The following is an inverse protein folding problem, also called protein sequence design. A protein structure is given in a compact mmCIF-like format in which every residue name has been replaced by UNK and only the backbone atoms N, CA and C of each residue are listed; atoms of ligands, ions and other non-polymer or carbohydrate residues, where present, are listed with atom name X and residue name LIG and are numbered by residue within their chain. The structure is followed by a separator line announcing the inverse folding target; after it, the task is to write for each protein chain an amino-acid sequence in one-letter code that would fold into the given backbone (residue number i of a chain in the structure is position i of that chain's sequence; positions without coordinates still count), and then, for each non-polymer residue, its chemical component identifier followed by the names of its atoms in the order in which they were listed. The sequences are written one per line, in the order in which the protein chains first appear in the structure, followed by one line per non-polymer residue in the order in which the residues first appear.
data_IF_748928727663
#
_entry.id   IF_748928727663
#
_cell.length_a   1.000
_cell.length_b   1.000
_cell.length_c   1.000
_cell.angle_alpha   90.00
_cell.angle_beta   90.00
_cell.angle_gamma   90.00
#
_symmetry.space_group_name_H-M   'P 1'
#
loop_
_entity.id
_entity.type
_entity.pdbx_description
1 polymer ?
#
# COMPACT_ATOMS: atom_id res chain seq x y z
N UNK A 1 -37.94 36.76 14.68
CA UNK A 1 -36.37 36.19 14.92
C UNK A 1 -36.08 34.78 14.05
N UNK A 2 -35.03 35.59 13.26
CA UNK A 2 -34.43 35.36 12.14
C UNK A 2 -33.66 33.51 12.71
N UNK A 3 -33.83 32.66 11.79
CA UNK A 3 -33.33 31.70 11.68
C UNK A 3 -32.07 31.89 10.91
N UNK A 4 -30.78 31.92 11.37
CA UNK A 4 -29.19 31.83 11.01
C UNK A 4 -29.59 30.19 10.58
N UNK A 5 -29.69 30.94 9.11
CA UNK A 5 -28.71 29.52 8.41
C UNK A 5 -27.46 29.64 8.64
N UNK A 6 -26.70 28.79 9.34
CA UNK A 6 -25.40 28.36 9.24
C UNK A 6 -24.88 27.90 8.09
N UNK A 7 -24.63 28.38 6.86
CA UNK A 7 -24.44 27.83 5.82
C UNK A 7 -23.02 27.21 6.28
N UNK A 8 -22.54 25.96 6.59
CA UNK A 8 -21.00 25.15 6.67
C UNK A 8 -20.74 25.58 5.66
N UNK A 9 -19.72 26.06 5.31
CA UNK A 9 -18.64 25.98 4.06
C UNK A 9 -18.80 24.58 3.66
N UNK A 10 -17.90 23.75 2.48
CA UNK A 10 -17.58 22.59 2.63
C UNK A 10 -16.11 22.80 3.30
N UNK A 11 -15.73 21.84 4.18
CA UNK A 11 -14.61 22.34 4.45
C UNK A 11 -13.06 21.13 3.30
N UNK A 12 -12.59 22.17 3.15
CA UNK A 12 -11.43 21.61 2.36
C UNK A 12 -10.45 20.71 3.02
N UNK A 13 -9.85 19.72 2.13
CA UNK A 13 -8.76 18.99 2.87
C UNK A 13 -7.18 19.91 3.87
N UNK A 14 -7.19 21.12 2.74
CA UNK A 14 -6.41 21.65 3.85
C UNK A 14 -6.53 22.64 5.09
N UNK A 15 -7.98 22.69 5.04
CA UNK A 15 -8.28 23.29 6.26
C UNK A 15 -8.51 22.17 7.28
N UNK A 16 -9.04 20.90 7.23
CA UNK A 16 -9.06 19.62 8.15
C UNK A 16 -7.91 19.61 8.51
N UNK A 17 -6.90 19.11 7.63
CA UNK A 17 -5.36 18.59 7.60
C UNK A 17 -5.15 19.58 8.73
N UNK A 18 -4.94 21.34 8.71
CA UNK A 18 -4.67 21.94 9.19
C UNK A 18 -5.43 22.58 10.57
N UNK A 19 -6.17 21.55 10.83
CA UNK A 19 -6.98 22.53 12.40
C UNK A 19 -6.18 21.74 13.91
N UNK A 20 -6.52 22.13 14.55
CA UNK A 20 -6.19 22.33 15.94
C UNK A 20 -6.02 20.88 16.61
N UNK A 21 -7.14 20.26 16.49
CA UNK A 21 -7.06 18.82 17.00
C UNK A 21 -6.45 17.48 16.01
N UNK A 22 -6.76 17.91 14.47
CA UNK A 22 -5.62 16.99 13.83
C UNK A 22 -4.80 17.18 14.21
N UNK A 23 -3.77 18.37 14.15
CA UNK A 23 -2.31 18.70 14.24
C UNK A 23 -1.87 18.10 15.19
N UNK A 24 -3.06 18.63 16.75
CA UNK A 24 -2.15 17.76 18.16
C UNK A 24 -2.78 16.08 18.06
N UNK A 25 -3.49 15.71 17.51
CA UNK A 25 -3.69 14.19 17.52
C UNK A 25 -2.44 13.77 16.48
N UNK A 26 -1.82 14.58 15.31
CA UNK A 26 -0.83 13.91 14.48
C UNK A 26 0.38 13.89 15.66
N UNK A 27 0.48 15.09 16.34
CA UNK A 27 1.83 15.74 16.98
C UNK A 27 2.06 14.22 17.71
N UNK A 28 1.02 13.60 18.50
CA UNK A 28 1.05 12.99 19.89
C UNK A 28 1.12 11.52 18.92
N UNK A 29 0.47 11.11 18.11
CA UNK A 29 1.13 9.47 17.64
C UNK A 29 2.11 10.14 16.95
N UNK A 30 2.77 10.77 16.03
CA UNK A 30 4.30 10.74 15.15
C UNK A 30 5.27 11.70 16.52
N UNK A 31 4.93 11.73 17.53
CA UNK A 31 6.03 12.12 18.20
C UNK A 31 6.88 13.44 18.04
N UNK A 32 6.28 14.11 17.15
CA UNK A 32 7.06 15.53 16.54
C UNK A 32 6.52 15.73 15.50
N UNK A 33 5.78 17.45 16.02
CA UNK A 33 5.54 18.55 14.98
C UNK A 33 6.24 18.27 14.11
N UNK A 34 7.46 18.37 13.70
CA UNK A 34 8.16 18.55 12.45
C UNK A 34 7.87 17.13 11.64
N UNK A 35 7.65 15.98 11.86
CA UNK A 35 6.95 14.38 11.69
C UNK A 35 5.80 15.06 10.68
N UNK A 36 4.40 15.74 11.81
CA UNK A 36 3.33 16.08 11.85
C UNK A 36 2.97 17.03 10.59
N UNK A 37 4.02 17.97 11.00
CA UNK A 37 4.01 18.98 9.35
C UNK A 37 4.69 18.32 8.34
N UNK A 38 5.33 17.41 8.30
CA UNK A 38 6.06 16.71 7.09
C UNK A 38 4.95 15.74 6.33
N UNK A 39 4.43 15.33 7.19
CA UNK A 39 3.40 14.21 6.70
C UNK A 39 1.91 14.92 6.81
N UNK A 40 1.39 15.97 6.88
CA UNK A 40 0.63 16.87 6.37
C UNK A 40 0.39 17.05 4.71
N UNK A 41 2.26 17.64 4.78
CA UNK A 41 2.30 18.38 3.67
C UNK A 41 2.25 16.72 2.55
N UNK A 42 2.63 15.62 2.96
CA UNK A 42 2.96 15.02 1.88
C UNK A 42 1.04 14.26 1.50
N UNK A 43 0.49 13.89 2.48
CA UNK A 43 -0.74 13.61 2.36
C UNK A 43 -1.18 14.88 1.19
N UNK A 44 -1.45 16.15 1.93
CA UNK A 44 -1.68 17.32 1.04
C UNK A 44 -0.94 16.95 -1.09
N UNK A 45 -0.01 17.09 -0.92
CA UNK A 45 0.50 16.72 -1.91
C UNK A 45 0.54 15.75 -3.36
N UNK A 46 0.26 14.88 -2.58
CA UNK A 46 -0.36 13.69 -3.06
C UNK A 46 -1.96 14.03 -3.64
N UNK A 47 -2.71 14.40 -2.66
CA UNK A 47 -4.21 14.45 -2.84
C UNK A 47 -4.17 15.43 -4.07
N UNK A 48 -3.44 16.72 -4.19
CA UNK A 48 -3.58 17.44 -5.72
C UNK A 48 -2.59 17.14 -6.96
N UNK A 49 -1.89 16.00 -6.36
CA UNK A 49 -1.68 15.31 -7.80
C UNK A 49 -2.16 14.26 -8.33
N UNK A 50 -3.35 14.31 -7.44
CA UNK A 50 -3.79 13.33 -8.41
C UNK A 50 -6.03 13.67 -8.29
N UNK A 51 -6.10 13.83 -9.81
CA UNK A 51 -7.50 14.54 -9.84
C UNK A 51 -8.67 13.56 -8.91
N UNK A 52 -8.46 12.16 -9.29
CA UNK A 52 -9.21 11.50 -8.51
C UNK A 52 -9.69 12.04 -6.74
N UNK A 53 -8.41 11.67 -6.48
CA UNK A 53 -8.22 11.88 -5.11
C UNK A 53 -9.06 13.69 -4.62
N UNK A 54 -8.66 14.54 -5.28
CA UNK A 54 -9.20 16.11 -5.13
C UNK A 54 -10.87 15.93 -5.26
N UNK A 55 -11.02 14.73 -6.20
CA UNK A 55 -12.86 14.87 -6.08
C UNK A 55 -13.32 13.86 -4.96
N UNK A 56 -12.42 13.53 -4.22
CA UNK A 56 -12.93 12.16 -3.08
C UNK A 56 -13.30 13.51 -1.93
N UNK A 57 -14.69 12.69 -0.87
CA UNK A 57 -14.79 13.45 0.64
C UNK A 57 -13.43 13.51 1.01
N UNK A 58 -13.04 14.73 1.64
CA UNK A 58 -12.04 15.04 2.19
C UNK A 58 -11.60 14.62 3.42
N UNK A 59 -13.30 14.30 4.27
CA UNK A 59 -12.90 13.32 5.31
C UNK A 59 -12.22 11.98 5.56
N UNK A 60 -12.88 11.27 4.29
CA UNK A 60 -12.12 9.65 4.28
C UNK A 60 -10.32 10.08 3.74
N UNK A 61 -9.59 11.06 3.35
CA UNK A 61 -8.52 11.22 3.08
C UNK A 61 -8.23 11.20 4.55
N UNK A 62 -8.53 12.08 5.30
CA UNK A 62 -8.09 12.36 6.56
C UNK A 62 -8.35 11.18 7.23
N UNK A 63 -9.53 10.51 6.97
CA UNK A 63 -9.60 9.32 8.10
C UNK A 63 -8.52 8.20 7.69
N UNK A 64 -8.18 7.86 6.19
CA UNK A 64 -6.87 6.89 5.81
C UNK A 64 -5.55 7.48 5.97
N UNK A 65 -5.52 8.94 6.20
CA UNK A 65 -4.69 9.31 6.54
C UNK A 65 -3.86 9.31 8.10
N UNK A 66 -4.78 9.25 9.03
CA UNK A 66 -5.07 9.04 10.17
C UNK A 66 -4.28 7.76 10.59
N UNK A 67 -5.25 6.71 9.76
CA UNK A 67 -5.08 5.27 9.77
C UNK A 67 -3.19 5.18 9.20
N UNK A 68 -3.08 6.23 9.14
CA UNK A 68 -1.32 6.13 8.41
C UNK A 68 -0.29 6.42 9.30
N UNK A 69 -0.72 7.39 9.73
CA UNK A 69 -0.08 8.02 11.17
C UNK A 69 0.16 7.69 12.25
N UNK A 70 -0.95 6.75 12.50
CA UNK A 70 -1.08 5.71 13.88
C UNK A 70 -0.33 4.47 13.52
N UNK A 71 0.18 4.19 12.21
CA UNK A 71 0.67 2.86 11.99
C UNK A 71 2.08 3.68 11.65
N UNK A 72 2.48 4.99 11.74
CA UNK A 72 3.29 5.28 11.09
C UNK A 72 4.21 4.96 10.13
N UNK A 73 3.22 5.19 9.23
CA UNK A 73 3.60 4.43 7.52
C UNK A 73 3.22 6.12 6.59
N UNK A 74 4.50 6.61 6.28
CA UNK A 74 4.86 7.87 4.91
C UNK A 74 3.74 7.43 4.00
N UNK A 75 2.51 8.55 3.46
CA UNK A 75 2.09 8.43 2.37
C UNK A 75 2.70 8.92 1.10
N UNK A 76 3.67 8.39 0.81
CA UNK A 76 4.92 8.61 -0.42
C UNK A 76 5.02 7.24 -0.97
N UNK A 77 4.21 7.83 -2.36
CA UNK A 77 4.01 6.76 -3.41
C UNK A 77 4.85 6.06 -3.76
N UNK A 78 6.21 6.32 -3.61
CA UNK A 78 7.36 6.15 -4.24
C UNK A 78 8.17 5.30 -3.43
N UNK A 79 7.91 5.62 -1.96
CA UNK A 79 7.76 4.13 -0.59
C UNK A 79 6.86 3.10 -0.72
N UNK A 80 6.12 3.39 -1.17
CA UNK A 80 5.00 1.75 -1.32
C UNK A 80 4.46 1.49 0.59
N UNK A 81 5.02 2.23 0.87
CA UNK A 81 4.67 1.96 2.52
C UNK A 81 2.93 1.64 2.62
N UNK A 82 2.17 3.05 2.15
CA UNK A 82 1.12 3.10 2.34
C UNK A 82 0.22 3.72 1.43
N UNK A 83 -0.98 3.71 1.18
CA UNK A 83 -1.57 4.61 -0.07
C UNK A 83 -2.76 5.35 1.09
N UNK A 84 -3.42 6.42 -0.45
CA UNK A 84 -4.62 6.88 -0.28
C UNK A 84 -5.03 6.68 -1.45
N UNK A 85 -6.44 5.63 -1.48
CA UNK A 85 -6.80 5.36 -3.04
C UNK A 85 -8.01 5.57 -3.14
N UNK A 86 -8.59 6.62 -4.63
CA UNK A 86 -9.60 6.72 -4.55
C UNK A 86 -10.75 6.11 -5.00
N UNK A 87 -12.01 6.08 -4.27
CA UNK A 87 -13.01 4.72 -4.61
C UNK A 87 -14.52 5.45 -4.76
N UNK A 88 -15.11 5.47 -5.90
CA UNK A 88 -16.66 6.16 -5.62
C UNK A 88 -16.42 7.52 -5.30
N UNK A 89 -15.80 8.43 -5.63
CA UNK A 89 -16.07 9.84 -4.47
C UNK A 89 -15.39 9.74 -3.20
N UNK A 90 -14.94 8.65 -2.38
CA UNK A 90 -14.58 8.52 -0.85
C UNK A 90 -12.95 8.36 -1.75
N UNK A 91 -12.20 7.67 -0.44
CA UNK A 91 -10.71 7.29 -0.40
C UNK A 91 -10.96 5.96 0.39
N UNK A 92 -9.83 4.92 0.25
CA UNK A 92 -9.58 3.94 1.14
C UNK A 92 -8.06 3.89 1.50
N UNK A 93 -8.05 3.53 2.80
CA UNK A 93 -6.72 3.32 3.34
C UNK A 93 -6.24 2.25 2.29
N UNK A 94 -4.86 2.19 1.39
CA UNK A 94 -4.30 0.50 1.32
C UNK A 94 -2.76 0.53 1.37
N UNK A 95 -2.80 -0.59 2.47
CA UNK A 95 -1.64 -0.60 3.44
C UNK A 95 -0.20 -1.54 2.10
N UNK A 96 0.30 -0.80 1.77
CA UNK A 96 1.43 -1.16 1.21
C UNK A 96 2.13 -2.56 0.94
N UNK A 97 2.44 -3.48 0.19
CA UNK A 97 3.26 -4.04 0.57
C UNK A 97 4.75 -4.43 1.48
N UNK A 98 5.64 -3.25 0.83
CA UNK A 98 6.42 -2.91 1.59
C UNK A 98 5.92 -2.33 3.16
N UNK A 99 5.22 -1.57 3.36
CA UNK A 99 4.67 -1.13 4.46
C UNK A 99 4.15 -2.44 5.51
N UNK A 100 3.65 -3.18 5.34
CA UNK A 100 3.38 -4.60 5.90
C UNK A 100 4.65 -5.23 6.18
N UNK A 101 5.99 -5.02 5.90
CA UNK A 101 7.12 -6.21 5.68
C UNK A 101 7.79 -5.19 7.04
N UNK A 102 7.57 -3.65 7.15
CA UNK A 102 8.21 -2.69 7.52
C UNK A 102 7.70 -2.43 9.24
N UNK A 103 6.10 -3.00 9.36
CA UNK A 103 5.30 -3.18 10.53
C UNK A 103 5.77 -4.27 11.12
N UNK A 104 6.05 -5.78 10.16
CA UNK A 104 6.76 -6.77 10.79
C UNK A 104 8.29 -6.90 11.19
N UNK A 105 9.17 -6.02 10.60
CA UNK A 105 10.77 -5.88 10.93
C UNK A 105 10.54 -4.90 12.40
N UNK A 106 9.53 -3.77 12.72
CA UNK A 106 9.31 -3.28 13.89
C UNK A 106 8.49 -3.40 15.20
N UNK A 107 8.33 -4.87 14.49
CA UNK A 107 7.47 -5.54 15.99
C UNK A 107 8.82 -6.55 16.25
N UNK A 108 9.42 -6.29 15.77
CA UNK A 108 10.66 -7.76 15.79
C UNK A 108 10.44 -9.11 16.53
N UNK A 109 9.58 -9.36 16.08
CA UNK A 109 9.03 -10.79 16.32
C UNK A 109 9.40 -11.62 15.24
N UNK A 110 9.76 -10.88 14.19
CA UNK A 110 9.81 -12.29 12.60
C UNK A 110 11.52 -12.02 12.49
N UNK A 111 12.10 -12.95 12.10
CA UNK A 111 13.49 -13.98 11.78
C UNK A 111 13.88 -13.45 10.23
N UNK A 112 12.86 -13.77 9.85
CA UNK A 112 12.40 -13.68 8.26
C UNK A 112 11.18 -13.97 7.94
N UNK A 113 11.41 -13.44 6.47
CA UNK A 113 10.20 -13.21 5.71
C UNK A 113 10.72 -12.86 4.59
N UNK A 114 9.99 -14.10 3.63
CA UNK A 114 10.21 -15.02 2.22
C UNK A 114 9.10 -15.17 1.31
N UNK A 115 8.99 -14.44 0.47
CA UNK A 115 7.90 -14.31 -0.49
C UNK A 115 8.76 -14.50 -2.35
N UNK A 116 8.14 -15.96 -2.83
CA UNK A 116 9.03 -16.48 -4.16
C UNK A 116 8.00 -16.51 -5.13
N UNK A 117 8.32 -16.67 -6.02
CA UNK A 117 8.36 -17.51 -7.34
C UNK A 117 8.35 -18.70 -7.59
N UNK A 118 6.91 -19.90 -7.66
CA UNK A 118 7.89 -21.51 -7.56
C UNK A 118 7.61 -21.47 -9.52
N UNK A 119 8.75 -22.20 -9.86
CA UNK A 119 8.80 -22.65 -11.22
C UNK A 119 8.81 -24.27 -11.20
N UNK A 120 8.42 -24.93 -12.55
CA UNK A 120 8.38 -26.50 -12.44
C UNK A 120 9.46 -26.73 -11.79
N UNK A 121 9.05 -27.89 -11.23
CA UNK A 121 10.32 -28.86 -10.75
C UNK A 121 10.51 -28.76 -9.48
N UNK A 122 10.34 -27.24 -8.96
CA UNK A 122 10.82 -27.07 -7.86
C UNK A 122 10.11 -27.35 -6.45
N UNK A 123 9.09 -27.55 -6.64
CA UNK A 123 8.28 -28.11 -5.69
C UNK A 123 8.30 -29.78 -5.82
N UNK A 124 9.18 -30.13 -4.68
CA UNK A 124 9.39 -31.65 -4.83
C UNK A 124 8.30 -32.47 -3.87
N UNK A 125 7.53 -31.60 -2.64
CA UNK A 125 6.29 -32.51 -2.21
C UNK A 125 5.57 -31.52 -1.20
N UNK A 126 3.99 -31.70 -1.56
CA UNK A 126 2.86 -31.08 -0.72
C UNK A 126 2.46 -32.00 0.07
N UNK A 127 1.90 -31.51 1.55
CA UNK A 127 1.17 -32.09 2.35
C UNK A 127 0.23 -31.10 2.68
N UNK A 128 -0.75 -31.31 2.17
CA UNK A 128 -2.03 -30.18 2.90
C UNK A 128 -2.81 -30.00 4.41
N UNK A 129 -2.57 -30.94 4.89
CA UNK A 129 -2.99 -31.59 5.98
C UNK A 129 -2.02 -31.57 7.33
N UNK A 130 -0.65 -31.61 6.81
CA UNK A 130 0.32 -31.09 7.65
C UNK A 130 0.57 -29.66 7.89
N UNK A 131 0.36 -29.13 6.53
CA UNK A 131 1.13 -27.68 5.74
C UNK A 131 2.15 -27.81 5.48
N UNK A 132 2.91 -28.79 5.28
CA UNK A 132 4.61 -29.26 5.18
C UNK A 132 4.76 -28.94 3.51
N UNK A 133 5.80 -28.18 3.15
CA UNK A 133 6.22 -28.03 1.58
C UNK A 133 7.36 -27.88 1.30
N UNK A 134 8.05 -28.73 0.69
CA UNK A 134 9.10 -29.51 0.54
C UNK A 134 9.43 -28.55 -0.76
N UNK A 135 10.75 -27.12 -1.32
CA UNK A 135 11.06 -27.48 -2.42
C UNK A 135 12.87 -27.32 -2.65
N UNK A 136 12.81 -27.17 -3.49
CA UNK A 136 14.26 -27.21 -4.09
C UNK A 136 14.69 -26.43 -5.07
N UNK A 137 15.76 -25.65 -5.09
CA UNK A 137 15.78 -24.68 -6.19
C UNK A 137 16.41 -25.15 -7.21
N UNK A 138 17.25 -26.37 -7.08
CA UNK A 138 17.81 -27.22 -7.83
C UNK A 138 17.69 -27.74 -9.11
N UNK A 139 15.93 -28.11 -8.57
CA UNK A 139 15.17 -28.80 -9.23
C UNK A 139 14.34 -28.24 -10.02
N UNK A 140 14.76 -26.71 -10.35
CA UNK A 140 13.88 -26.22 -11.47
C UNK A 140 14.08 -26.95 -12.90
N UNK A 141 12.82 -27.14 -13.60
CA UNK A 141 12.57 -27.82 -14.86
C UNK A 141 12.49 -26.70 -16.05
N UNK A 142 11.81 -25.80 -15.98
CA UNK A 142 11.64 -24.58 -17.24
C UNK A 142 11.59 -23.40 -16.04
N UNK A 143 10.98 -22.31 -16.74
CA UNK A 143 10.42 -21.11 -16.90
C UNK A 143 9.50 -20.90 -16.32
N UNK A 144 8.52 -22.37 -16.62
CA UNK A 144 7.11 -22.40 -16.24
C UNK A 144 6.52 -22.11 -14.67
N UNK A 145 6.12 -20.35 -14.44
CA UNK A 145 5.45 -20.28 -13.28
C UNK A 145 4.51 -21.14 -12.71
N UNK A 146 4.63 -22.19 -12.04
CA UNK A 146 3.41 -23.08 -11.33
C UNK A 146 2.66 -22.58 -10.06
N UNK A 147 3.38 -21.77 -9.63
CA UNK A 147 2.61 -20.82 -8.31
C UNK A 147 3.75 -20.15 -7.58
N UNK A 148 3.35 -19.63 -6.50
CA UNK A 148 3.92 -18.50 -5.67
C UNK A 148 3.85 -19.51 -3.90
N UNK A 149 4.71 -18.63 -3.11
CA UNK A 149 5.44 -19.22 -1.97
C UNK A 149 5.52 -18.20 -1.18
N UNK A 150 5.29 -18.45 0.16
CA UNK A 150 5.31 -17.32 1.37
C UNK A 150 5.76 -18.14 2.56
N UNK A 151 6.80 -17.33 3.22
CA UNK A 151 7.57 -18.09 4.42
C UNK A 151 7.51 -17.23 5.76
N UNK A 152 7.62 -17.24 7.00
CA UNK A 152 7.86 -16.29 7.95
C UNK A 152 8.43 -17.13 9.02
N UNK A 153 9.46 -16.91 9.63
CA UNK A 153 10.10 -17.42 10.62
C UNK A 153 10.19 -16.34 11.88
N UNK A 154 9.67 -17.40 13.11
CA UNK A 154 9.71 -15.81 14.13
C UNK A 154 10.91 -16.09 15.35
N UNK A 155 10.79 -15.63 15.76
CA UNK A 155 12.48 -14.96 17.02
C UNK A 155 11.70 -16.37 17.59
N UNK A 156 10.54 -16.74 18.24
CA UNK A 156 10.22 -18.02 19.05
C UNK A 156 10.24 -19.23 18.76
N UNK A 157 10.76 -19.49 17.38
CA UNK A 157 10.84 -20.66 16.45
C UNK A 157 9.73 -21.48 15.81
N UNK A 158 8.60 -20.07 15.97
CA UNK A 158 7.30 -20.91 14.54
C UNK A 158 7.61 -20.60 13.69
N UNK A 159 7.23 -21.25 12.36
CA UNK A 159 8.03 -20.99 11.33
C UNK A 159 6.42 -21.63 10.58
N UNK A 160 6.34 -20.58 9.30
CA UNK A 160 5.19 -21.07 8.41
C UNK A 160 5.33 -20.85 6.88
N UNK A 161 5.07 -22.15 6.08
CA UNK A 161 5.05 -22.07 4.33
C UNK A 161 3.40 -22.06 4.17
N UNK A 162 3.00 -20.85 3.55
CA UNK A 162 2.06 -21.41 2.54
C UNK A 162 2.28 -21.26 1.27
N UNK A 163 1.72 -22.01 0.50
CA UNK A 163 1.93 -22.17 -0.82
C UNK A 163 0.39 -22.26 -2.19
N UNK A 164 0.44 -21.53 -2.75
CA UNK A 164 -1.03 -20.90 -3.54
C UNK A 164 -0.38 -21.85 -5.31
N UNK A 165 -0.88 -22.35 -5.71
CA UNK A 165 -0.83 -22.42 -7.21
C UNK A 165 -1.47 -20.80 -7.85
N UNK A 166 -0.81 -20.88 -9.30
CA UNK A 166 -1.34 -20.12 -10.10
C UNK A 166 -2.44 -19.86 -10.76
N UNK A 167 -2.97 -20.82 -10.43
CA UNK A 167 -4.24 -20.75 -10.89
C UNK A 167 -5.36 -20.22 -9.00
N UNK A 168 -4.80 -21.00 -8.52
CA UNK A 168 -5.17 -20.25 -7.23
C UNK A 168 -5.03 -18.66 -6.89
N UNK A 169 -4.12 -18.33 -6.87
CA UNK A 169 -4.13 -16.78 -7.73
C UNK A 169 -4.38 -16.09 -8.18
N UNK A 170 -5.35 -16.62 -9.02
CA UNK A 170 -5.71 -15.97 -10.25
C UNK A 170 -7.54 -16.35 -9.68
N UNK A 171 -7.69 -17.55 -9.17
CA UNK A 171 -9.30 -17.59 -8.67
C UNK A 171 -9.66 -16.52 -7.54
N UNK A 172 -8.50 -16.26 -6.99
CA UNK A 172 -8.19 -15.30 -5.87
C UNK A 172 -8.24 -13.59 -5.99
N UNK A 173 -7.81 -13.12 -7.63
CA UNK A 173 -7.37 -12.04 -8.07
C UNK A 173 -8.82 -11.73 -8.41
N UNK A 174 -9.29 -12.79 -9.36
CA UNK A 174 -10.88 -12.22 -9.92
C UNK A 174 -11.65 -12.44 -8.95
N UNK A 175 -11.79 -13.03 -7.59
CA UNK A 175 -13.00 -12.59 -6.40
C UNK A 175 -12.60 -11.25 -5.77
N UNK A 176 -11.35 -10.88 -5.73
CA UNK A 176 -11.37 -10.08 -4.39
C UNK A 176 -11.09 -9.20 -5.25
N UNK A 177 -9.94 -8.59 -6.32
CA UNK A 177 -9.51 -7.22 -6.93
C UNK A 177 -10.10 -7.32 -8.01
N UNK A 178 -10.96 -5.51 -7.87
CA UNK A 178 -11.42 -5.25 -9.64
C UNK A 178 -10.16 -4.81 -10.47
N UNK A 179 -9.34 -4.41 -10.13
CA UNK A 179 -8.15 -3.92 -11.37
C UNK A 179 -7.80 -5.27 -11.68
N UNK A 180 -8.20 -6.35 -11.17
CA UNK A 180 -7.95 -7.62 -12.24
C UNK A 180 -9.15 -7.85 -13.06
N UNK A 181 -10.61 -7.59 -12.66
CA UNK A 181 -11.28 -7.96 -13.63
C UNK A 181 -11.68 -6.86 -14.59
N UNK A 182 -11.59 -5.96 -14.15
CA UNK A 182 -11.70 -4.49 -15.18
C UNK A 182 -10.72 -2.90 -15.59
N UNK A 183 -9.29 -3.74 -15.58
CA UNK A 183 -8.29 -2.68 -15.98
C UNK A 183 -7.00 -3.20 -16.85
N UNK A 184 -7.13 -3.28 -18.39
CA UNK A 184 -6.23 -3.63 -18.91
C UNK A 184 -4.86 -2.90 -18.79
N UNK A 185 -4.91 -1.78 -18.17
CA UNK A 185 -3.47 -1.51 -17.47
C UNK A 185 -3.42 -1.61 -15.93
N UNK A 186 -3.74 -2.64 -15.19
CA UNK A 186 -3.62 -2.98 -14.26
C UNK A 186 -1.92 -3.78 -13.51
N UNK A 187 -2.05 -3.37 -12.69
CA UNK A 187 -0.37 -3.94 -12.18
C UNK A 187 -0.88 -5.78 -12.02
N UNK A 188 -1.77 -5.94 -11.80
CA UNK A 188 -2.07 -7.73 -12.35
C UNK A 188 -1.47 -7.69 -14.07
N UNK A 189 -1.94 -7.08 -14.58
CA UNK A 189 -1.11 -7.34 -16.28
C UNK A 189 0.24 -6.73 -16.70
N UNK A 190 0.92 -5.82 -15.77
CA UNK A 190 2.21 -5.56 -16.21
C UNK A 190 2.75 -6.65 -15.57
N UNK A 191 2.75 -6.63 -13.84
CA UNK A 191 3.38 -7.82 -13.39
C UNK A 191 2.63 -8.30 -11.99
N UNK A 192 2.00 -9.45 -13.32
CA UNK A 192 1.45 -10.74 -12.57
C UNK A 192 2.27 -11.10 -11.30
N UNK A 193 3.41 -11.67 -10.90
CA UNK A 193 3.86 -12.46 -10.73
C UNK A 193 4.11 -11.79 -8.95
N UNK A 194 4.60 -10.04 -9.38
CA UNK A 194 4.69 -9.49 -7.81
C UNK A 194 3.67 -8.88 -7.15
N UNK A 195 2.01 -8.67 -8.12
CA UNK A 195 1.04 -9.03 -7.37
C UNK A 195 0.22 -10.64 -6.80
N UNK A 196 1.27 -11.35 -7.22
CA UNK A 196 0.78 -12.79 -7.02
C UNK A 196 1.54 -12.80 -5.49
N UNK A 197 2.68 -12.52 -5.69
CA UNK A 197 4.01 -12.97 -4.40
C UNK A 197 2.91 -11.89 -3.22
N UNK A 198 2.58 -10.68 -3.28
CA UNK A 198 1.85 -9.62 -2.38
C UNK A 198 1.01 -10.34 -1.95
N UNK A 199 -0.22 -10.94 -2.89
CA UNK A 199 -1.42 -11.67 -2.51
C UNK A 199 -1.03 -12.85 -1.73
N UNK A 200 -0.07 -13.60 -1.61
CA UNK A 200 0.18 -14.73 -0.82
C UNK A 200 0.89 -14.16 0.27
N UNK A 201 2.05 -13.43 0.97
CA UNK A 201 2.37 -12.94 1.50
C UNK A 201 1.35 -12.48 2.31
N UNK A 202 0.56 -11.30 1.91
CA UNK A 202 -0.63 -11.01 2.74
C UNK A 202 -1.50 -11.85 3.76
N UNK A 203 -2.03 -13.14 2.72
CA UNK A 203 -2.71 -14.15 2.88
C UNK A 203 -2.26 -15.44 4.21
N UNK A 204 -0.75 -15.31 4.27
CA UNK A 204 0.27 -15.58 5.51
C UNK A 204 0.06 -14.79 6.66
N UNK A 205 0.31 -13.49 6.67
CA UNK A 205 0.28 -12.54 7.71
C UNK A 205 -1.03 -11.94 8.15
N UNK A 206 -2.08 -12.55 7.39
CA UNK A 206 -3.93 -12.41 8.11
C UNK A 206 -4.00 -13.56 8.72
N UNK A 207 -3.58 -14.61 8.34
CA UNK A 207 -4.01 -16.39 8.94
C UNK A 207 -2.99 -16.58 10.19
N UNK A 208 -1.46 -16.32 10.09
CA UNK A 208 -0.52 -16.71 10.76
C UNK A 208 0.26 -16.01 11.45
N UNK A 209 0.75 -14.25 11.16
CA UNK A 209 1.51 -13.59 12.12
C UNK A 209 0.88 -13.24 13.37
N UNK A 210 1.82 -12.52 14.30
CA UNK A 210 1.52 -12.61 15.51
C UNK A 210 0.68 -11.47 15.28
N UNK A 211 0.02 -11.30 16.01
CA UNK A 211 -0.98 -10.40 16.67
C UNK A 211 -0.51 -9.08 17.19
N UNK A 212 0.23 -8.57 16.45
CA UNK A 212 0.86 -6.99 17.16
C UNK A 212 -0.33 -6.06 17.09
N UNK A 213 -0.47 -5.22 17.48
CA UNK A 213 -1.72 -3.73 17.84
C UNK A 213 -1.75 -3.27 16.22
N UNK A 214 -0.34 -2.92 15.92
CA UNK A 214 -0.15 -2.57 14.64
C UNK A 214 -0.56 -3.36 13.51
N UNK A 215 0.12 -4.37 13.28
CA UNK A 215 -0.47 -5.48 12.10
C UNK A 215 -1.92 -5.89 12.16
N UNK A 216 -2.16 -6.05 13.13
CA UNK A 216 -3.89 -6.37 13.12
C UNK A 216 -4.61 -5.04 12.84
N UNK A 217 -4.09 -3.72 12.76
CA UNK A 217 -5.09 -2.82 12.78
C UNK A 217 -4.74 -2.00 11.29
N UNK A 218 -3.83 -2.69 10.87
CA UNK A 218 -3.03 -2.20 9.20
C UNK A 218 -3.55 -3.38 8.38
N UNK A 219 -3.98 -4.41 9.04
CA UNK A 219 -4.72 -5.60 8.09
C UNK A 219 -6.50 -5.05 8.63
N UNK A 220 -7.06 -4.64 9.40
CA UNK A 220 -8.19 -4.10 9.57
C UNK A 220 -8.75 -3.19 8.60
N UNK A 221 -7.86 -2.00 8.47
CA UNK A 221 -8.04 -1.28 7.81
C UNK A 221 -7.76 -0.90 6.20
N UNK A 222 -7.07 -2.33 6.11
CA UNK A 222 -6.24 -2.72 4.96
C UNK A 222 -7.85 -2.45 3.50
N UNK A 223 -7.94 -1.48 2.80
CA UNK A 223 -9.21 -1.38 1.58
C UNK A 223 -10.33 -0.82 2.38
N UNK A 224 -10.46 -0.22 3.40
CA UNK A 224 -11.24 0.24 4.35
C UNK A 224 -11.65 1.79 3.93
N UNK A 225 -12.91 2.03 3.45
CA UNK A 225 -13.31 3.58 3.71
C UNK A 225 -13.63 4.15 5.21
N UNK A 226 -12.94 4.52 6.15
CA UNK A 226 -12.39 5.28 7.13
C UNK A 226 -12.97 6.46 6.99
N UNK A 227 -13.73 7.08 7.90
CA UNK A 227 -14.03 8.16 8.28
C UNK A 227 -14.34 8.58 9.99
N UNK A 228 -13.52 9.27 10.36
CA UNK A 228 -13.84 10.06 11.36
C UNK A 228 -15.22 10.73 11.65
N UNK A 229 -15.55 10.79 13.14
CA UNK A 229 -16.63 11.31 13.33
C UNK A 229 -16.67 12.82 12.95
N UNK A 230 -18.53 13.55 12.59
CA UNK A 230 -18.26 14.62 12.11
C UNK A 230 -17.30 15.92 13.42
N UNK A 231 -17.43 15.43 14.54
CA UNK A 231 -17.15 16.43 15.61
C UNK A 231 -15.43 16.87 15.45
N UNK A 232 -14.53 15.87 14.54
CA UNK A 232 -13.26 16.40 14.83
C UNK A 232 -12.85 16.53 15.96
N UNK A 233 -13.10 15.78 17.51
CA UNK A 233 -12.64 16.25 18.70
C UNK A 233 -11.80 14.99 18.66
N UNK A 234 -10.69 15.27 19.27
CA UNK A 234 -8.94 14.33 19.94
C UNK A 234 -10.00 12.98 19.93
N UNK A 235 -11.34 12.67 20.72
CA UNK A 235 -11.55 11.31 20.92
C UNK A 235 -12.16 10.77 19.32
N UNK A 236 -13.01 11.68 18.72
CA UNK A 236 -13.57 11.42 17.52
C UNK A 236 -12.10 11.22 16.44
N UNK A 237 -10.84 11.28 16.74
CA UNK A 237 -9.58 10.78 15.85
C UNK A 237 -9.30 9.96 16.52
N UNK A 238 -9.76 9.10 17.51
CA UNK A 238 -9.08 7.80 17.29
C UNK A 238 -9.50 6.53 16.44
N UNK A 239 -8.80 6.08 15.72
CA UNK A 239 -9.03 5.06 14.91
C UNK A 239 -9.30 3.91 15.02
N UNK A 240 -9.70 3.75 16.73
CA UNK A 240 -10.65 2.55 17.18
C UNK A 240 -11.87 2.94 17.30
N UNK A 241 -12.66 3.92 16.97
CA UNK A 241 -13.48 4.90 17.26
C UNK A 241 -14.45 5.24 15.65
N UNK A 242 -13.82 5.03 14.83
CA UNK A 242 -13.82 4.99 13.13
C UNK A 242 -14.75 4.21 12.97
N UNK A 243 -15.78 4.57 12.11
CA UNK A 243 -16.87 3.70 11.03
C UNK A 243 -16.09 3.28 9.82
N UNK A 244 -16.32 1.79 10.23
CA UNK A 244 -14.97 0.88 8.89
C UNK A 244 -16.37 0.42 7.96
N UNK A 245 -16.34 1.46 6.51
CA UNK A 245 -17.01 0.58 5.37
C UNK A 245 -16.14 -0.23 4.56
N UNK A 246 -16.35 -1.54 4.43
CA UNK A 246 -15.78 -2.07 3.03
C UNK A 246 -16.36 -2.43 2.26
N UNK A 247 -16.66 -1.38 1.68
CA UNK A 247 -17.60 -1.27 0.35
C UNK A 247 -16.88 -2.49 -0.81
N UNK A 248 -17.65 -3.07 -1.58
CA UNK A 248 -17.15 -3.84 -2.83
C UNK A 248 -16.33 -3.26 -3.58
N UNK A 249 -15.07 -3.26 -4.03
CA UNK A 249 -14.24 -2.73 -4.55
C UNK A 249 -14.13 -2.54 -6.24
N UNK A 250 -15.05 -1.57 -6.70
CA UNK A 250 -14.76 -1.51 -8.37
C UNK A 250 -13.77 -1.14 -8.51
N UNK A 251 -12.59 -1.35 -9.92
CA UNK A 251 -11.12 -0.73 -10.02
C UNK A 251 -10.86 0.50 -10.24
N UNK A 252 -10.41 0.55 -8.55
CA UNK A 252 -9.44 1.77 -8.45
C UNK A 252 -8.09 2.04 -9.12
N UNK A 253 -8.32 2.58 -10.33
CA UNK A 253 -7.15 2.48 -10.73
C UNK A 253 -5.82 2.92 -9.62
N UNK A 254 -4.79 1.94 -9.16
CA UNK A 254 -4.11 2.29 -8.97
C UNK A 254 -3.15 3.61 -9.60
N UNK A 255 -2.76 4.76 -8.70
CA UNK A 255 -1.76 5.09 -9.17
C UNK A 255 -0.79 5.05 -9.62
N UNK A 256 -0.30 4.64 -11.18
CA UNK A 256 0.62 4.42 -11.73
C UNK A 256 1.28 5.82 -11.57
N UNK A 257 2.36 5.39 -10.48
CA UNK A 257 3.48 6.53 -10.50
C UNK A 257 3.77 6.46 -11.67
N UNK A 258 3.80 7.15 -12.73
CA UNK A 258 4.38 7.98 -14.30
C UNK A 258 6.13 7.51 -13.35
N UNK A 259 6.86 6.70 -14.05
CA UNK A 259 8.30 6.33 -14.15
C UNK A 259 9.02 8.12 -15.11
N UNK A 260 8.86 8.60 -14.28
CA UNK A 260 9.84 9.97 -14.52
C UNK A 260 11.22 9.05 -15.29
N UNK A 261 11.03 8.85 -16.52
CA UNK A 261 12.61 8.43 -17.25
C UNK A 261 13.13 9.63 -16.74
N UNK A 262 14.73 9.14 -16.67
CA UNK A 262 15.53 10.56 -16.65
C UNK A 262 16.05 10.90 -17.53
N UNK A 263 15.43 11.56 -18.43
CA UNK A 263 15.75 12.11 -19.78
C UNK A 263 16.48 13.09 -19.35
N UNK A 264 17.96 12.76 -19.31
CA UNK A 264 18.55 14.49 -18.73
C UNK A 264 20.21 14.07 -19.39
N UNK A 265 20.44 14.08 -20.08
CA UNK A 265 21.97 14.45 -20.81
C UNK A 265 22.51 15.34 -19.95
N UNK A 266 23.17 15.29 -19.15
CA UNK A 266 24.32 16.09 -18.41
C UNK A 266 25.60 16.02 -18.57
N UNK A 267 26.12 15.83 -19.81
CA UNK A 267 27.12 16.21 -20.26
C UNK A 267 26.96 16.84 -21.63
N UNK A 268 27.41 18.19 -21.44
CA UNK A 268 27.64 18.87 -23.09
C UNK A 268 28.88 18.56 -23.46
N UNK A 269 29.17 18.49 -24.27
CA UNK A 269 30.50 17.91 -25.55
C UNK A 269 30.62 19.22 -25.87
N UNK A 270 31.81 19.84 -25.23
CA UNK A 270 32.40 21.23 -25.75
C UNK A 270 32.81 20.98 -27.25
N UNK A 271 32.01 21.74 -27.76
CA UNK A 271 33.52 22.70 -29.49
C UNK A 271 34.20 22.37 -29.18
N UNK A 272 34.04 21.23 -30.58
CA UNK A 272 35.34 21.56 -31.58
C UNK A 272 35.17 21.67 -32.37
N UNK A 273 35.94 22.65 -33.27
CA UNK A 273 35.74 23.80 -35.02
C UNK A 273 37.00 23.31 -35.47
N UNK A 274 36.90 23.11 -36.17
CA UNK A 274 38.25 23.50 -37.22
C UNK A 274 39.05 22.10 -37.70
N UNK A 275 38.95 21.52 -38.72
CA UNK A 275 39.85 22.05 -39.97
C UNK A 275 39.35 21.23 -41.20
N UNK A 276 39.57 21.81 -42.04
CA UNK A 276 39.85 21.33 -43.84
C UNK A 276 40.65 21.17 -43.72
N UNK A 277 40.97 19.43 -45.03
CA UNK A 277 41.59 20.10 -46.09
C UNK A 277 41.30 18.69 -47.03
N UNK A 278 40.97 18.74 -48.24
CA UNK A 278 41.51 18.91 -49.49
C UNK A 278 42.20 17.00 -49.98
N UNK A 279 41.69 16.70 -51.07
CA UNK A 279 42.57 15.75 -52.10
C UNK A 279 42.50 14.32 -51.72
N UNK A 280 42.58 13.33 -52.84
CA UNK A 280 42.17 13.71 -54.37
C UNK A 280 40.73 12.63 -54.69
#
# INVERSE_FOLDING_TARGET
MANEITTTQPQTLQSLMSSGAVMKKLNDVLGSEKKAASFVSSVISVANGNSMLRNCNPMTILGSAMVAATLDLPIVPTLGLAYIVPYKGQCQFQLGYKGLIELAERSGQFKNIIDEVVYEGQLVSKNKFTGEYVFDEDSKVSDNVIGYMARMDLTNGFSKTIYWTKEEVEAHAKRFSQAYRGSKSSPWQSDFDAMARKTVLKALFAKYAPKSVAIQQAIKFDQAVVKPNDGLTEDDLQIDSYDVDYVDNEPAQEAVAEEVSPSGDLFGEGDKKDAEHKKK
#
